data_IF_032725626868
#
_entry.id   IF_032725626868
#
_cell.length_a   1.000
_cell.length_b   1.000
_cell.length_c   1.000
_cell.angle_alpha   90.00
_cell.angle_beta   90.00
_cell.angle_gamma   90.00
#
_symmetry.space_group_name_H-M   'P 1'
#
loop_
_entity.id
_entity.type
_entity.pdbx_description
1 polymer ?
#
# COMPACT_ATOMS: atom_id res chain seq x y z
N UNK A 1 -10.35 -3.42 21.08
CA UNK A 1 -11.46 -2.96 20.67
C UNK A 1 -12.35 -3.98 20.57
N UNK A 2 -12.38 -4.70 20.31
CA UNK A 2 -13.94 -5.95 20.44
C UNK A 2 -14.53 -5.67 21.30
N UNK A 3 -14.33 -5.69 22.43
CA UNK A 3 -15.24 -5.13 23.77
C UNK A 3 -15.99 -4.26 23.41
N UNK A 4 -15.49 -3.26 22.88
CA UNK A 4 -16.65 -1.82 22.51
C UNK A 4 -17.39 -2.37 21.34
N UNK A 5 -17.15 -3.30 20.16
CA UNK A 5 -18.24 -3.28 19.68
C UNK A 5 -19.04 -4.49 19.82
N UNK A 6 -19.21 -5.37 20.83
CA UNK A 6 -19.76 -6.35 21.20
C UNK A 6 -20.57 -5.16 22.60
N UNK A 7 -19.85 -4.26 22.98
CA UNK A 7 -21.40 -3.57 23.98
C UNK A 7 -22.04 -3.05 22.66
N UNK A 8 -21.77 -2.18 21.95
CA UNK A 8 -22.63 -1.40 21.21
C UNK A 8 -23.71 -2.20 20.71
N UNK A 9 -23.33 -3.46 20.31
CA UNK A 9 -24.08 -4.30 19.50
C UNK A 9 -25.48 -4.82 20.74
N UNK A 10 -25.46 -4.95 21.95
CA UNK A 10 -25.57 -5.84 22.86
C UNK A 10 -26.80 -4.56 23.47
N UNK A 11 -26.69 -2.81 23.10
CA UNK A 11 -27.31 -2.00 23.52
C UNK A 11 -28.11 -1.82 22.39
N UNK A 12 -28.08 -2.22 21.34
CA UNK A 12 -29.07 -1.95 20.04
C UNK A 12 -30.08 -2.93 20.40
N UNK A 13 -29.99 -4.41 20.63
CA UNK A 13 -30.67 -4.99 20.79
C UNK A 13 -32.01 -4.99 21.84
N UNK A 14 -31.81 -4.07 23.15
CA UNK A 14 -32.50 -3.65 24.23
C UNK A 14 -33.68 -2.86 23.75
N UNK A 15 -33.78 -2.30 22.68
CA UNK A 15 -34.90 -1.93 22.07
C UNK A 15 -36.00 -2.62 21.41
N UNK A 16 -37.18 -2.75 22.32
CA UNK A 16 -38.10 -3.69 21.94
C UNK A 16 -38.11 -5.31 21.30
N UNK A 17 -37.85 -5.82 22.18
CA UNK A 17 -38.44 -7.25 22.16
C UNK A 17 -39.85 -7.67 22.15
N UNK A 18 -40.80 -7.35 20.65
CA UNK A 18 -42.10 -7.77 20.64
C UNK A 18 -42.56 -9.25 20.57
N UNK A 19 -42.88 -9.27 21.70
CA UNK A 19 -43.56 -10.80 22.01
C UNK A 19 -44.47 -10.77 21.14
N UNK A 20 -44.41 -11.69 20.34
CA UNK A 20 -45.40 -12.23 19.03
C UNK A 20 -45.03 -13.32 18.05
N UNK A 21 -45.12 -14.57 17.87
CA UNK A 21 -45.04 -14.99 17.18
C UNK A 21 -44.43 -14.59 15.56
N UNK A 22 -43.40 -13.96 14.98
CA UNK A 22 -43.61 -13.48 13.63
C UNK A 22 -43.37 -14.70 12.66
N UNK A 23 -44.27 -14.74 11.58
CA UNK A 23 -44.02 -15.52 10.74
C UNK A 23 -43.46 -15.19 9.62
N UNK A 24 -42.36 -16.30 9.78
CA UNK A 24 -40.90 -16.08 9.08
C UNK A 24 -41.02 -15.38 7.42
N UNK A 25 -42.07 -15.65 6.81
CA UNK A 25 -42.55 -15.60 5.48
C UNK A 25 -43.17 -13.90 5.05
N UNK A 26 -43.82 -13.54 6.56
CA UNK A 26 -44.23 -12.38 6.29
C UNK A 26 -43.64 -10.78 6.68
N UNK A 27 -42.34 -11.05 7.27
CA UNK A 27 -41.19 -10.54 7.39
C UNK A 27 -40.53 -9.92 6.39
N UNK A 28 -41.40 -8.90 5.64
CA UNK A 28 -40.40 -8.19 4.82
C UNK A 28 -39.20 -7.67 5.26
N UNK A 29 -38.37 -8.63 5.41
CA UNK A 29 -37.00 -8.09 5.75
C UNK A 29 -36.54 -7.49 4.87
N UNK A 30 -36.42 -6.07 4.48
CA UNK A 30 -36.04 -5.12 3.55
C UNK A 30 -34.63 -5.21 3.89
N UNK A 31 -33.81 -5.58 3.34
CA UNK A 31 -32.57 -5.15 3.60
C UNK A 31 -32.12 -3.71 4.07
N UNK A 32 -32.59 -3.57 5.45
CA UNK A 32 -31.54 -2.45 5.81
C UNK A 32 -30.47 -1.75 5.42
N UNK A 33 -30.32 -0.95 4.93
CA UNK A 33 -29.15 -0.72 4.33
C UNK A 33 -28.51 -0.13 5.65
N UNK A 34 -27.24 -0.65 6.06
CA UNK A 34 -26.57 -0.53 7.32
C UNK A 34 -25.61 0.05 6.93
N UNK A 35 -25.29 1.18 7.25
CA UNK A 35 -24.10 1.93 6.75
C UNK A 35 -23.14 1.93 7.44
N UNK A 36 -23.46 1.22 8.64
CA UNK A 36 -22.22 0.93 9.61
C UNK A 36 -21.90 -0.48 8.92
N UNK A 37 -22.39 -1.47 8.99
CA UNK A 37 -22.13 -2.95 8.08
C UNK A 37 -21.55 -2.59 6.95
N UNK A 38 -22.00 -1.85 5.92
CA UNK A 38 -21.61 -1.53 4.81
C UNK A 38 -20.06 -0.84 4.63
N UNK A 39 -20.20 0.05 5.62
CA UNK A 39 -18.73 0.50 5.91
C UNK A 39 -17.88 -0.40 6.29
N UNK A 40 -18.23 -1.16 7.44
CA UNK A 40 -17.35 -2.20 7.92
C UNK A 40 -16.79 -3.24 6.99
N UNK A 41 -17.81 -3.77 6.22
CA UNK A 41 -17.44 -4.61 5.00
C UNK A 41 -16.35 -4.40 3.92
N UNK A 42 -16.77 -2.60 3.66
CA UNK A 42 -15.64 -1.79 2.48
C UNK A 42 -14.30 -1.92 3.28
N UNK A 43 -14.65 -1.45 4.72
CA UNK A 43 -12.82 -1.33 5.29
C UNK A 43 -12.90 -2.74 5.18
N UNK A 44 -13.10 -4.21 5.54
CA UNK A 44 -12.30 -5.21 5.68
C UNK A 44 -12.03 -5.98 4.17
N UNK A 45 -12.64 -5.23 2.92
CA UNK A 45 -12.39 -5.88 2.18
C UNK A 45 -11.04 -4.77 1.28
N UNK A 46 -10.88 -3.24 1.44
CA UNK A 46 -9.33 -2.74 1.47
C UNK A 46 -8.65 -3.16 2.40
N UNK A 47 -8.50 -4.13 3.28
CA UNK A 47 -7.79 -4.21 4.35
C UNK A 47 -7.32 -5.66 3.84
N UNK A 48 -7.73 -6.46 2.99
CA UNK A 48 -7.65 -7.34 2.46
C UNK A 48 -6.75 -7.65 1.51
N UNK A 49 -7.39 -6.42 0.44
CA UNK A 49 -6.35 -6.37 -0.59
C UNK A 49 -5.19 -5.73 -0.41
N UNK A 50 -4.85 -4.71 0.64
CA UNK A 50 -3.53 -4.27 0.66
C UNK A 50 -2.80 -5.60 1.25
N UNK A 51 -2.98 -6.28 1.98
CA UNK A 51 -2.57 -7.42 2.83
C UNK A 51 -2.03 -8.40 1.20
N UNK A 52 -3.12 -8.42 0.51
CA UNK A 52 -2.55 -9.57 -0.84
C UNK A 52 -1.27 -8.47 -1.16
N UNK A 53 -1.41 -7.55 -1.82
CA UNK A 53 -0.47 -6.83 -2.67
C UNK A 53 0.43 -6.62 -1.83
N UNK A 54 1.01 -6.42 -0.31
CA UNK A 54 1.71 -6.72 0.40
C UNK A 54 2.71 -7.62 0.17
N UNK A 55 1.73 -9.17 -0.08
CA UNK A 55 2.66 -10.33 0.07
C UNK A 55 2.76 -11.08 -1.43
N UNK A 56 2.47 -10.22 -2.61
CA UNK A 56 2.83 -10.37 -3.78
C UNK A 56 4.29 -9.10 -3.81
N UNK A 57 3.99 -8.17 -3.61
CA UNK A 57 5.21 -7.02 -3.20
C UNK A 57 6.41 -7.85 -2.91
N UNK A 58 6.20 -8.48 -1.39
CA UNK A 58 7.36 -8.92 -0.63
C UNK A 58 7.78 -10.19 -1.77
N UNK A 59 6.63 -11.14 -2.06
CA UNK A 59 7.27 -11.92 -3.18
C UNK A 59 8.31 -11.75 -4.15
N UNK A 60 7.67 -10.68 -4.83
CA UNK A 60 8.41 -10.36 -6.43
C UNK A 60 9.82 -9.64 -5.64
N UNK A 61 9.71 -8.41 -4.19
CA UNK A 61 11.52 -8.12 -3.90
C UNK A 61 12.20 -9.69 -3.53
N UNK A 62 11.60 -10.54 -2.81
CA UNK A 62 12.59 -11.52 -2.57
C UNK A 62 12.65 -12.82 -3.44
N UNK A 63 12.27 -13.18 -4.63
CA UNK A 63 11.99 -14.05 -5.46
C UNK A 63 13.35 -14.06 -6.22
N UNK A 64 14.22 -12.67 -6.78
CA UNK A 64 15.30 -12.60 -7.28
C UNK A 64 16.19 -11.80 -6.49
N UNK A 65 16.47 -12.86 -5.67
CA UNK A 65 17.69 -12.26 -4.72
C UNK A 65 19.00 -12.61 -5.32
N UNK A 66 18.98 -13.39 -6.38
CA UNK A 66 20.16 -14.00 -7.14
C UNK A 66 20.06 -13.28 -8.54
N UNK A 67 18.97 -12.54 -9.16
CA UNK A 67 19.43 -12.33 -10.21
C UNK A 67 19.90 -10.89 -10.44
N UNK A 68 21.24 -10.98 -11.35
CA UNK A 68 22.33 -9.92 -11.65
C UNK A 68 21.76 -9.85 -12.85
N UNK A 69 20.63 -10.28 -13.99
CA UNK A 69 19.81 -9.57 -14.75
C UNK A 69 20.13 -8.03 -15.24
N UNK A 70 20.12 -7.02 -13.82
CA UNK A 70 20.43 -5.53 -13.74
C UNK A 70 21.49 -5.17 -14.26
N UNK A 71 22.36 -6.22 -13.10
CA UNK A 71 23.67 -5.64 -13.37
C UNK A 71 24.32 -6.58 -14.89
N UNK A 72 24.10 -7.52 -15.42
CA UNK A 72 24.40 -7.49 -17.00
C UNK A 72 23.76 -6.54 -18.25
N UNK A 73 22.46 -5.88 -17.61
CA UNK A 73 21.93 -5.07 -18.39
C UNK A 73 22.83 -3.73 -18.14
N UNK A 74 23.46 -3.16 -17.04
CA UNK A 74 24.15 -2.22 -16.71
C UNK A 74 25.81 -2.38 -17.84
N UNK A 75 25.93 -3.93 -17.45
CA UNK A 75 27.40 -3.45 -18.09
C UNK A 75 26.95 -3.78 -19.89
N UNK A 76 26.18 -4.08 -20.10
CA UNK A 76 25.51 -4.47 -21.83
C UNK A 76 25.44 -2.68 -22.32
N UNK A 77 25.29 -1.88 -21.11
CA UNK A 77 24.73 -0.37 -21.44
C UNK A 77 26.21 0.43 -21.53
N UNK A 78 27.26 0.30 -20.78
CA UNK A 78 28.84 0.31 -20.53
C UNK A 78 29.30 0.18 -21.53
N UNK A 79 29.09 -0.96 -21.99
CA UNK A 79 30.03 -1.88 -23.23
C UNK A 79 29.27 -0.72 -24.77
N UNK A 80 28.32 -0.38 -24.50
CA UNK A 80 27.98 0.50 -25.61
C UNK A 80 27.98 1.79 -25.22
N UNK A 81 29.10 2.17 -24.70
CA UNK A 81 29.31 3.58 -24.60
C UNK A 81 28.35 4.97 -23.62
N UNK A 82 27.26 4.01 -23.50
CA UNK A 82 26.77 4.99 -21.90
C UNK A 82 27.19 4.91 -20.90
N UNK A 83 27.72 6.08 -20.73
CA UNK A 83 28.60 6.44 -18.91
C UNK A 83 27.37 7.39 -18.15
N UNK A 84 27.61 6.90 -16.86
CA UNK A 84 26.71 7.47 -16.32
C UNK A 84 27.45 8.66 -15.48
N UNK A 85 26.67 10.15 -15.95
CA UNK A 85 27.20 11.19 -15.42
C UNK A 85 27.20 11.36 -14.15
N UNK A 86 27.15 10.98 -13.22
CA UNK A 86 27.00 10.62 -12.08
C UNK A 86 27.95 10.07 -11.27
N UNK A 87 29.10 9.34 -11.90
CA UNK A 87 30.45 8.59 -11.68
C UNK A 87 31.23 10.00 -10.57
N UNK A 88 30.93 8.90 -9.44
CA UNK A 88 31.47 9.93 -8.31
C UNK A 88 33.11 10.15 -8.58
N UNK A 89 33.92 9.71 -9.50
CA UNK A 89 34.99 10.46 -9.62
C UNK A 89 34.62 11.59 -10.44
N UNK A 90 34.25 11.83 -11.52
CA UNK A 90 34.10 12.71 -12.09
C UNK A 90 33.14 14.09 -12.08
N UNK A 91 32.08 13.31 -10.35
CA UNK A 91 31.77 14.75 -9.36
C UNK A 91 32.57 15.03 -9.00
N UNK A 92 33.81 14.49 -8.58
CA UNK A 92 34.96 15.02 -7.70
C UNK A 92 35.80 15.79 -8.41
N UNK A 93 35.99 15.64 -9.74
CA UNK A 93 36.74 16.43 -10.74
C UNK A 93 35.89 17.80 -10.74
N UNK A 94 34.87 17.78 -10.85
CA UNK A 94 34.11 19.12 -10.74
C UNK A 94 34.29 19.42 -9.73
N UNK A 95 34.31 19.16 -8.36
CA UNK A 95 34.60 19.87 -7.22
C UNK A 95 35.88 20.64 -7.18
N UNK A 96 36.81 20.63 -8.16
CA UNK A 96 37.87 21.34 -8.40
C UNK A 96 37.74 22.63 -9.46
N UNK A 97 36.88 22.37 -10.18
CA UNK A 97 36.78 23.08 -11.87
C UNK A 97 36.26 24.66 -11.25
N UNK A 98 37.62 25.04 -10.93
CA UNK A 98 37.28 26.57 -11.00
C UNK A 98 36.30 27.80 -11.60
N UNK A 99 35.71 26.87 -12.85
CA UNK A 99 35.05 28.25 -13.95
C UNK A 99 33.72 27.42 -13.34
N UNK A 100 33.75 26.10 -12.94
CA UNK A 100 32.29 25.70 -12.56
C UNK A 100 31.84 26.17 -11.60
N UNK A 101 32.62 26.56 -10.93
CA UNK A 101 32.54 26.81 -9.05
C UNK A 101 31.90 28.14 -9.02
N UNK A 102 32.78 28.77 -9.76
CA UNK A 102 32.31 30.59 -9.72
C UNK A 102 30.69 29.94 -10.55
N UNK A 103 30.26 29.76 -11.84
CA UNK A 103 29.16 29.58 -12.38
C UNK A 103 28.17 29.61 -11.13
N UNK A 104 28.41 28.77 -10.29
CA UNK A 104 27.41 28.29 -9.27
C UNK A 104 27.53 29.51 -8.27
N UNK A 105 27.88 30.14 -7.99
CA UNK A 105 28.49 31.27 -6.71
C UNK A 105 29.02 30.46 -5.73
N UNK A 106 29.27 29.37 -5.46
CA UNK A 106 30.15 28.91 -4.55
C UNK A 106 31.78 29.21 -4.58
N UNK A 107 32.30 30.22 -5.17
CA UNK A 107 34.09 30.32 -5.11
C UNK A 107 33.66 32.32 -5.98
#
# INVERSE_FOLDING_TARGET
>A
MFRKIVSKLNKQKKQKAVQGMINPISANFEPAKNDFLDGLSKRAVEMFEKNCDIKNFSKLVLSDTENASHIDMMEEMRAKGIVDPFEDEKLAELADNKKFLRDLGLL
#
